data_IF_928121159839
#
_entry.id   IF_928121159839
#
_cell.length_a   1.000
_cell.length_b   1.000
_cell.length_c   1.000
_cell.angle_alpha   90.00
_cell.angle_beta   90.00
_cell.angle_gamma   90.00
#
_symmetry.space_group_name_H-M   'P 1'
#
loop_
_entity.id
_entity.type
_entity.pdbx_description
1 polymer ?
#
# COMPACT_ATOMS: atom_id res chain seq x y z
N UNK A 1 0.33 -12.11 14.40
CA UNK A 1 0.55 -11.21 14.02
C UNK A 1 -0.69 -10.16 13.71
N UNK A 2 -0.13 -8.97 14.32
CA UNK A 2 -1.77 -8.08 14.29
C UNK A 2 -2.04 -8.34 13.29
N UNK A 3 -3.91 -8.20 13.56
CA UNK A 3 -4.69 -8.41 12.32
C UNK A 3 -4.44 -7.07 11.69
N UNK A 4 -4.16 -6.84 10.32
CA UNK A 4 -4.46 -6.03 9.37
C UNK A 4 -5.94 -5.47 8.92
N UNK A 5 -6.15 -4.13 9.35
CA UNK A 5 -7.68 -3.56 8.79
C UNK A 5 -7.82 -2.67 7.79
N UNK A 6 -8.04 -2.89 6.17
CA UNK A 6 -7.96 -2.63 4.93
C UNK A 6 -8.54 -1.18 5.15
N UNK A 7 -9.51 -1.57 5.98
CA UNK A 7 -10.53 -0.12 5.98
C UNK A 7 -9.68 1.52 6.57
N UNK A 8 -8.77 1.08 7.16
CA UNK A 8 -7.69 2.34 7.96
C UNK A 8 -6.64 2.47 6.65
N UNK A 9 -5.99 1.87 5.82
CA UNK A 9 -5.19 2.15 4.96
C UNK A 9 -5.83 3.57 4.32
N UNK A 10 -6.23 3.66 3.75
CA UNK A 10 -6.49 4.82 3.08
C UNK A 10 -6.60 6.30 3.62
N UNK A 11 -6.09 6.39 4.92
CA UNK A 11 -5.73 7.27 6.03
C UNK A 11 -4.02 7.71 5.99
N UNK A 12 -3.65 6.77 5.36
CA UNK A 12 -1.89 6.59 5.07
C UNK A 12 -2.04 7.69 3.76
N UNK A 13 -2.54 7.08 2.67
CA UNK A 13 -2.58 7.69 1.57
C UNK A 13 -3.40 9.18 1.35
N UNK A 14 -4.45 9.51 2.19
CA UNK A 14 -4.82 10.47 2.40
C UNK A 14 -3.68 11.57 3.19
N UNK A 15 -3.18 11.19 4.35
CA UNK A 15 -2.20 11.75 4.75
C UNK A 15 -0.87 12.44 4.07
N UNK A 16 -0.09 11.66 3.13
CA UNK A 16 0.36 11.68 2.13
C UNK A 16 0.06 12.67 1.48
N UNK A 17 -1.06 12.57 0.99
CA UNK A 17 -1.70 13.50 -0.17
C UNK A 17 -1.53 15.22 0.18
N UNK A 18 -2.47 14.99 1.41
CA UNK A 18 -2.63 16.27 2.62
C UNK A 18 -1.35 17.01 2.68
N UNK A 19 -0.21 16.51 3.08
CA UNK A 19 0.73 16.81 3.08
C UNK A 19 1.79 17.62 1.95
N UNK A 20 1.70 16.81 0.48
CA UNK A 20 2.33 17.13 -0.57
C UNK A 20 1.17 18.33 -1.37
N UNK A 21 -0.23 18.47 -1.11
CA UNK A 21 -0.94 19.96 -1.27
C UNK A 21 -0.76 20.66 -0.37
N UNK A 22 -1.11 20.73 0.88
CA UNK A 22 -0.33 21.74 1.97
C UNK A 22 1.37 21.48 2.69
N UNK A 23 2.30 21.68 2.56
CA UNK A 23 3.21 21.16 2.88
C UNK A 23 3.59 22.55 4.29
N UNK A 24 2.78 23.42 4.50
CA UNK A 24 2.62 23.97 5.96
C UNK A 24 1.70 23.01 6.61
N UNK A 25 0.91 21.80 6.37
CA UNK A 25 0.17 21.10 7.55
C UNK A 25 1.06 20.41 8.25
N UNK A 26 1.16 19.84 9.45
CA UNK A 26 1.40 19.16 10.21
C UNK A 26 0.72 17.91 10.67
N UNK A 27 0.77 17.15 9.94
CA UNK A 27 -0.14 15.89 9.54
C UNK A 27 0.97 14.72 9.95
N UNK A 28 0.71 13.83 10.68
CA UNK A 28 1.17 12.60 11.12
C UNK A 28 0.50 11.42 11.18
N UNK A 29 0.84 10.44 10.66
CA UNK A 29 0.11 8.76 10.40
C UNK A 29 0.71 8.10 11.08
N UNK A 30 0.19 7.45 12.87
CA UNK A 30 1.11 6.15 13.31
C UNK A 30 -0.17 5.66 13.36
N UNK A 31 0.22 4.37 13.17
CA UNK A 31 -0.27 2.93 12.95
C UNK A 31 0.04 1.89 14.15
N UNK A 32 -0.69 1.50 14.90
CA UNK A 32 -0.07 0.71 15.98
C UNK A 32 -1.62 -0.26 16.73
N UNK A 33 -1.57 -1.48 16.45
CA UNK A 33 -2.69 -2.20 17.17
C UNK A 33 -2.20 -2.30 18.24
N UNK A 34 -3.34 -2.27 19.71
CA UNK A 34 -2.53 -2.81 20.75
C UNK A 34 -2.84 -1.27 21.26
N UNK A 35 -1.92 -0.22 21.18
CA UNK A 35 -1.75 0.95 21.46
C UNK A 35 -2.92 1.49 21.56
N UNK A 36 -3.38 2.23 22.91
CA UNK A 36 -4.24 3.40 23.41
C UNK A 36 -3.97 4.71 22.26
N UNK A 37 -4.97 5.51 21.99
CA UNK A 37 -4.80 7.15 21.29
C UNK A 37 -3.64 7.81 22.09
N UNK A 38 -3.41 7.78 23.20
CA UNK A 38 -2.27 8.62 24.26
C UNK A 38 -0.97 7.69 23.99
N UNK A 39 -1.11 6.53 23.75
CA UNK A 39 0.41 6.04 23.45
C UNK A 39 0.88 6.23 22.12
N UNK A 40 -0.17 6.73 21.11
CA UNK A 40 0.00 6.58 19.78
C UNK A 40 0.55 8.05 19.58
N UNK A 41 -0.30 9.05 20.16
CA UNK A 41 -0.23 10.58 19.97
C UNK A 41 1.46 10.91 20.62
N UNK A 42 1.96 10.11 21.73
CA UNK A 42 3.20 10.22 22.22
C UNK A 42 3.95 9.83 21.43
N UNK A 43 3.90 8.57 21.11
CA UNK A 43 5.08 7.81 19.77
C UNK A 43 4.99 9.40 18.33
N UNK A 44 3.68 9.86 18.20
CA UNK A 44 3.91 10.83 17.10
C UNK A 44 4.55 11.92 17.39
N UNK A 45 4.55 12.42 18.80
CA UNK A 45 5.33 13.34 19.26
C UNK A 45 6.97 13.52 19.51
N UNK A 46 7.11 12.20 19.82
CA UNK A 46 8.52 11.61 19.77
C UNK A 46 9.30 11.79 18.40
N UNK A 47 8.47 11.31 17.38
CA UNK A 47 8.96 11.61 15.85
C UNK A 47 9.79 12.68 15.73
N UNK A 48 10.91 12.93 15.24
CA UNK A 48 10.85 14.33 13.76
C UNK A 48 10.13 14.94 12.83
N UNK A 49 10.07 15.92 12.87
CA UNK A 49 9.02 16.55 11.55
C UNK A 49 9.55 15.83 10.26
N UNK A 50 10.57 15.41 10.00
CA UNK A 50 10.89 14.72 8.86
C UNK A 50 10.24 13.72 8.85
N UNK A 51 9.56 13.14 9.76
CA UNK A 51 9.49 11.05 10.06
C UNK A 51 8.17 11.38 10.18
N UNK A 52 6.65 11.67 8.88
CA UNK A 52 5.67 12.11 9.54
C UNK A 52 5.09 10.68 9.69
N UNK A 53 5.60 9.74 9.83
CA UNK A 53 4.93 8.64 9.40
C UNK A 53 5.70 7.22 10.47
N UNK A 54 5.01 6.67 11.16
CA UNK A 54 5.30 5.49 11.66
C UNK A 54 4.32 4.55 12.11
N UNK A 55 4.77 3.08 12.51
CA UNK A 55 4.05 2.06 12.68
C UNK A 55 5.11 1.93 14.70
N UNK A 56 4.11 2.50 15.50
CA UNK A 56 4.33 1.43 17.22
C UNK A 56 4.49 0.14 16.95
N UNK A 57 5.48 -0.17 17.43
CA UNK A 57 5.57 -1.87 18.55
C UNK A 57 6.19 -1.70 19.60
N UNK A 58 6.35 -2.69 20.32
CA UNK A 58 6.88 -3.01 21.51
C UNK A 58 8.59 -2.77 21.59
N UNK A 59 9.13 -2.78 20.18
CA UNK A 59 10.54 -2.29 20.18
C UNK A 59 11.05 -1.12 19.93
N UNK A 60 9.66 -0.10 20.10
CA UNK A 60 9.60 1.31 19.52
C UNK A 60 9.22 1.98 17.78
N UNK A 61 8.72 2.86 17.46
CA UNK A 61 8.39 3.25 16.32
C UNK A 61 9.46 2.39 15.18
N UNK A 62 8.74 2.16 14.20
CA UNK A 62 9.34 1.99 12.56
C UNK A 62 9.18 2.68 11.41
N UNK A 63 9.58 3.63 11.02
CA UNK A 63 9.59 4.77 10.13
C UNK A 63 9.45 3.64 8.52
N UNK A 64 8.61 4.22 7.75
CA UNK A 64 8.51 3.53 6.96
C UNK A 64 9.69 4.31 5.48
N UNK A 65 9.96 3.16 4.74
CA UNK A 65 11.16 3.25 3.93
C UNK A 65 10.69 2.79 2.08
N UNK A 66 11.16 3.20 1.18
CA UNK A 66 11.02 2.87 -0.01
C UNK A 66 12.28 2.03 -0.35
N UNK A 67 12.76 1.00 -0.27
CA UNK A 67 14.05 0.45 -0.74
C UNK A 67 14.11 -0.50 -2.38
N UNK A 68 14.62 -0.63 -2.73
CA UNK A 68 14.76 -1.65 -4.09
C UNK A 68 14.84 -2.83 -4.04
N UNK A 69 13.81 -3.69 -4.70
CA UNK A 69 14.17 -5.28 -4.30
C UNK A 69 14.57 -5.26 -5.47
N UNK A 70 15.08 -7.01 -5.42
CA UNK A 70 15.21 -7.47 -7.01
C UNK A 70 14.52 -7.95 -7.11
N UNK A 71 14.61 -8.01 -8.71
CA UNK A 71 12.77 -8.89 -9.28
C UNK A 71 13.16 -10.48 -8.95
N UNK A 72 12.04 -11.01 -8.56
CA UNK A 72 12.00 -12.72 -8.46
C UNK A 72 12.54 -13.29 -9.90
N UNK A 73 12.81 -14.31 -9.79
CA UNK A 73 12.71 -15.16 -11.17
C UNK A 73 11.55 -15.42 -11.99
N UNK A 74 11.25 -14.77 -13.64
CA UNK A 74 9.76 -15.29 -13.96
C UNK A 74 9.48 -16.66 -13.97
N UNK A 75 8.21 -16.82 -13.49
CA UNK A 75 7.51 -17.75 -13.73
C UNK A 75 7.10 -18.24 -15.02
N UNK A 76 7.75 -19.44 -15.51
CA UNK A 76 7.03 -20.11 -16.83
C UNK A 76 5.40 -20.68 -16.92
N UNK A 77 4.85 -20.21 -15.35
CA UNK A 77 3.48 -20.92 -15.36
C UNK A 77 2.25 -19.97 -16.00
N UNK A 78 2.03 -20.80 -17.32
CA UNK A 78 0.61 -20.28 -17.59
C UNK A 78 -0.56 -19.74 -17.56
N UNK A 79 -1.17 -18.76 -16.85
CA UNK A 79 -2.25 -18.03 -16.60
C UNK A 79 -3.63 -19.18 -16.48
N UNK A 80 -3.90 -20.12 -17.92
CA UNK A 80 -4.90 -20.84 -18.20
C UNK A 80 -6.48 -20.07 -17.47
N UNK A 81 -7.16 -20.79 -18.02
CA UNK A 81 -8.66 -20.68 -17.20
C UNK A 81 -9.49 -18.80 -17.81
N UNK A 82 -10.34 -18.86 -17.54
CA UNK A 82 -11.21 -17.46 -17.50
C UNK A 82 -10.94 -16.57 -16.49
N UNK A 83 -10.41 -15.42 -16.88
CA UNK A 83 -9.62 -14.43 -16.21
C UNK A 83 -10.41 -13.24 -16.18
N UNK A 84 -11.20 -12.78 -14.46
CA UNK A 84 -12.12 -11.30 -14.59
C UNK A 84 -11.22 -10.46 -14.36
N UNK A 85 -11.65 -9.46 -15.18
CA UNK A 85 -10.40 -8.24 -15.41
C UNK A 85 -11.36 -7.00 -15.04
N UNK A 86 -11.70 -6.31 -13.71
CA UNK A 86 -12.16 -5.25 -13.35
C UNK A 86 -12.05 -3.91 -13.91
N UNK A 87 -12.49 -3.19 -14.37
CA UNK A 87 -12.65 -1.71 -15.47
C UNK A 87 -11.94 -2.23 -16.62
N UNK A 88 -12.43 -3.82 -17.51
CA UNK A 88 -11.25 -4.01 -18.14
C UNK A 88 -11.03 -3.10 -19.36
N UNK A 89 -11.89 -2.42 -19.81
CA UNK A 89 -12.21 -1.27 -20.94
C UNK A 89 -10.88 -0.17 -20.71
N UNK A 90 -10.02 0.16 -19.74
CA UNK A 90 -9.06 0.81 -19.61
C UNK A 90 -8.05 0.67 -20.43
N UNK A 91 -7.23 2.03 -20.88
CA UNK A 91 -5.94 1.56 -21.68
C UNK A 91 -5.06 0.92 -20.65
N UNK A 92 -4.97 1.02 -19.60
CA UNK A 92 -3.90 -0.34 -18.98
C UNK A 92 -4.48 -1.63 -18.66
N UNK A 93 -5.68 -2.13 -18.76
CA UNK A 93 -6.72 -3.29 -18.44
C UNK A 93 -6.66 -3.43 -20.16
N UNK A 94 -6.41 -3.05 -20.92
CA UNK A 94 -6.04 -3.67 -22.05
C UNK A 94 -4.67 -3.95 -22.60
N UNK A 95 -3.63 -3.44 -22.09
CA UNK A 95 -2.35 -4.40 -22.13
C UNK A 95 -2.55 -5.50 -21.28
N UNK A 96 -2.89 -5.51 -20.56
CA UNK A 96 -2.75 -6.73 -19.30
C UNK A 96 -4.28 -7.88 -19.92
N UNK A 97 -5.15 -7.57 -20.44
CA UNK A 97 -5.73 -8.06 -21.23
C UNK A 97 -5.24 -9.08 -22.18
N UNK A 98 -4.37 -8.43 -23.39
CA UNK A 98 -3.25 -8.66 -24.38
C UNK A 98 -2.61 -9.51 -23.97
N UNK A 99 -2.02 -9.07 -22.51
CA UNK A 99 -0.98 -10.23 -21.90
C UNK A 99 -1.25 -11.32 -21.43
N UNK A 100 -2.60 -11.18 -20.65
CA UNK A 100 -2.82 -12.82 -20.33
C UNK A 100 -3.58 -13.53 -21.49
N UNK A 101 -4.33 -13.19 -22.50
CA UNK A 101 -4.31 -13.86 -23.58
C UNK A 101 -3.11 -14.63 -24.26
N UNK A 102 -1.67 -13.27 -24.41
CA UNK A 102 -0.50 -13.93 -25.05
C UNK A 102 0.00 -14.95 -23.92
N UNK A 103 -0.67 -15.06 -22.27
CA UNK A 103 0.01 -16.38 -21.93
C UNK A 103 -0.92 -17.14 -21.45
N UNK A 104 -1.92 -17.65 -22.26
CA UNK A 104 -2.52 -18.73 -22.59
C UNK A 104 -4.29 -18.30 -21.58
N UNK A 105 -4.61 -17.29 -21.37
CA UNK A 105 -5.78 -17.08 -20.64
C UNK A 105 -6.98 -17.82 -21.92
N UNK A 106 -8.07 -18.99 -21.07
CA UNK A 106 -8.69 -19.29 -21.69
C UNK A 106 -9.87 -18.80 -22.51
N UNK A 107 -10.20 -17.43 -21.99
CA UNK A 107 -11.17 -16.23 -21.93
C UNK A 107 -10.62 -15.56 -21.07
N UNK A 108 -11.72 -14.18 -21.27
CA UNK A 108 -11.44 -12.65 -20.51
C UNK A 108 -13.05 -12.31 -20.14
N UNK A 109 -13.17 -11.51 -19.18
CA UNK A 109 -14.56 -11.30 -18.77
C UNK A 109 -13.92 -9.41 -18.76
N UNK A 110 -14.02 -8.45 -19.55
CA UNK A 110 -13.71 -6.93 -19.11
C UNK A 110 -14.84 -6.12 -18.46
#
# INVERSE_FOLDING_TARGET
>A
AARVRPSHAGLLGLARTARAEAPGSSLSHVDGAGFSAAELVAVASALPPTEPEAVAGNGGARVPRLSRLDAPAEGSSGVGGLQLLTGGTSGVSLLVAKWLGDRGAAGLVL
#
